data_IF_133036112244
#
_entry.id   IF_133036112244
#
_cell.length_a   1.000
_cell.length_b   1.000
_cell.length_c   1.000
_cell.angle_alpha   90.00
_cell.angle_beta   90.00
_cell.angle_gamma   90.00
#
_symmetry.space_group_name_H-M   'P 1'
#
loop_
_entity.id
_entity.type
_entity.pdbx_description
1 polymer ?
#
# COMPACT_ATOMS: atom_id res chain seq x y z
N UNK A 1 2.45 32.61 7.89
CA UNK A 1 1.44 31.63 6.61
C UNK A 1 1.17 32.24 5.97
N UNK A 2 1.90 31.92 4.62
CA UNK A 2 2.43 32.65 3.56
C UNK A 2 0.82 32.40 2.23
N UNK A 3 0.33 33.10 2.40
CA UNK A 3 -1.33 33.26 1.50
C UNK A 3 -0.82 33.17 0.23
N UNK A 4 -1.23 32.57 -0.67
CA UNK A 4 -0.48 32.46 -2.07
C UNK A 4 -1.73 33.04 -3.03
N UNK A 5 -2.40 33.75 -3.49
CA UNK A 5 -3.31 33.99 -4.06
C UNK A 5 -3.44 32.92 -5.79
N UNK A 6 -4.33 32.57 -5.82
CA UNK A 6 -4.64 31.77 -7.15
C UNK A 6 -4.35 32.81 -8.94
N UNK A 7 -3.78 32.63 -9.39
CA UNK A 7 -3.27 33.38 -10.70
C UNK A 7 -4.11 32.79 -11.78
N UNK A 8 -5.76 34.01 -11.77
CA UNK A 8 -6.32 33.59 -12.85
C UNK A 8 -5.79 33.67 -14.45
N UNK A 9 -5.76 32.60 -14.47
CA UNK A 9 -5.27 32.81 -16.33
C UNK A 9 -6.11 33.15 -17.39
N UNK A 10 -6.80 34.27 -17.18
CA UNK A 10 -7.32 34.92 -17.87
C UNK A 10 -6.80 34.77 -19.57
N UNK A 11 -7.63 34.09 -20.14
CA UNK A 11 -7.52 34.32 -22.02
C UNK A 11 -7.54 35.57 -22.30
N UNK A 12 -6.17 36.13 -22.79
CA UNK A 12 -6.10 37.84 -23.66
C UNK A 12 -7.25 37.37 -24.97
N UNK A 13 -8.11 37.96 -24.92
CA UNK A 13 -9.44 38.20 -26.45
C UNK A 13 -8.85 38.80 -27.19
N UNK A 14 -8.10 38.38 -28.20
CA UNK A 14 -8.24 39.33 -29.35
C UNK A 14 -9.09 40.19 -29.54
N UNK A 15 -8.96 41.48 -29.79
CA UNK A 15 -9.90 42.31 -30.11
C UNK A 15 -10.18 42.60 -31.49
N UNK A 16 -11.77 42.19 -32.24
CA UNK A 16 -12.54 42.26 -33.35
C UNK A 16 -13.14 43.38 -32.99
N UNK A 17 -13.66 43.28 -33.85
CA UNK A 17 -15.29 44.62 -34.52
C UNK A 17 -16.18 44.10 -33.60
N UNK A 18 -17.05 45.00 -33.44
CA UNK A 18 -18.07 44.74 -31.99
C UNK A 18 -19.62 44.47 -33.07
N UNK A 19 -19.94 43.05 -33.12
CA UNK A 19 -21.39 43.09 -33.55
C UNK A 19 -22.22 42.63 -32.47
N UNK A 20 -23.29 43.60 -32.47
CA UNK A 20 -24.09 43.84 -31.04
C UNK A 20 -25.43 42.62 -31.19
N UNK A 21 -25.08 41.66 -30.76
CA UNK A 21 -26.01 40.20 -31.13
C UNK A 21 -26.72 40.10 -29.79
N UNK A 22 -27.82 40.19 -29.66
CA UNK A 22 -28.80 40.29 -28.34
C UNK A 22 -29.16 38.80 -28.36
N UNK A 23 -29.49 38.85 -26.77
CA UNK A 23 -30.09 38.15 -25.97
C UNK A 23 -29.52 36.82 -25.25
N UNK A 24 -29.00 37.44 -23.68
CA UNK A 24 -28.31 36.60 -22.48
C UNK A 24 -29.90 35.64 -22.44
N UNK A 25 -29.71 34.33 -23.40
CA UNK A 25 -30.23 33.21 -22.40
C UNK A 25 -29.08 32.43 -21.42
N UNK A 26 -29.06 33.37 -20.03
CA UNK A 26 -27.86 32.30 -18.77
C UNK A 26 -29.06 31.47 -18.70
N UNK A 27 -28.01 30.15 -19.83
CA UNK A 27 -28.17 28.96 -19.32
C UNK A 27 -27.03 28.61 -18.22
N UNK A 28 -27.34 28.81 -17.30
CA UNK A 28 -26.40 28.24 -15.88
C UNK A 28 -25.97 26.90 -16.22
N UNK A 29 -24.78 27.04 -16.91
CA UNK A 29 -23.90 25.23 -17.28
C UNK A 29 -23.82 25.18 -15.59
N UNK A 30 -24.69 24.58 -15.11
CA UNK A 30 -24.01 23.40 -14.23
C UNK A 30 -22.43 23.21 -14.29
N UNK A 31 -21.92 23.88 -14.06
CA UNK A 31 -20.47 23.30 -14.11
C UNK A 31 -20.15 21.91 -13.48
N UNK A 32 -20.09 20.68 -14.69
CA UNK A 32 -19.95 19.52 -13.89
C UNK A 32 -18.93 19.43 -12.72
N UNK A 33 -18.87 18.45 -11.81
CA UNK A 33 -18.05 18.73 -10.77
C UNK A 33 -17.20 17.89 -11.20
N UNK A 34 -16.27 18.56 -11.41
CA UNK A 34 -14.70 18.12 -11.30
C UNK A 34 -14.38 17.11 -10.97
N UNK A 35 -14.18 16.18 -11.41
CA UNK A 35 -14.18 14.49 -10.61
C UNK A 35 -12.60 14.52 -10.55
N UNK A 36 -12.32 14.99 -9.51
CA UNK A 36 -10.67 14.36 -8.97
C UNK A 36 -10.37 12.96 -9.37
N UNK A 37 -9.94 12.95 -10.06
CA UNK A 37 -9.31 11.95 -10.41
C UNK A 37 -8.28 10.67 -9.16
N UNK A 38 -8.51 9.70 -9.38
CA UNK A 38 -8.04 8.61 -8.24
C UNK A 38 -6.90 8.50 -7.88
N UNK A 39 -6.47 9.55 -6.54
CA UNK A 39 -4.92 9.11 -6.65
C UNK A 39 -4.11 7.90 -6.33
N UNK A 40 -3.12 7.41 -7.11
CA UNK A 40 -2.66 6.19 -6.74
C UNK A 40 -1.28 6.48 -6.06
N UNK A 41 -1.09 5.45 -4.96
CA UNK A 41 -0.18 5.17 -4.45
C UNK A 41 0.74 3.54 -4.71
N UNK A 42 1.76 3.98 -5.42
CA UNK A 42 2.79 3.00 -5.94
C UNK A 42 3.59 2.13 -4.22
N UNK A 43 4.05 1.21 -3.77
CA UNK A 43 4.82 0.61 -2.98
C UNK A 43 5.75 -0.18 -3.36
N UNK A 44 6.82 0.20 -3.69
CA UNK A 44 8.26 -0.78 -4.25
C UNK A 44 8.07 -1.88 -3.03
N UNK A 45 8.70 -3.22 -4.15
CA UNK A 45 8.60 -4.40 -3.30
C UNK A 45 9.67 -4.64 -2.45
N UNK A 46 10.35 -3.48 -2.96
CA UNK A 46 11.58 -3.73 -2.04
C UNK A 46 11.40 -3.00 -0.10
N UNK A 47 10.87 -1.78 -0.69
CA UNK A 47 10.06 -1.62 0.45
C UNK A 47 8.91 -2.11 1.41
N UNK A 48 8.38 -2.69 0.68
CA UNK A 48 7.43 -3.77 1.57
C UNK A 48 8.43 -5.00 2.19
N UNK A 49 9.06 -5.56 1.54
CA UNK A 49 9.62 -7.09 1.95
C UNK A 49 10.33 -6.20 3.36
N UNK A 50 11.20 -4.96 3.41
CA UNK A 50 12.06 -4.12 4.31
C UNK A 50 11.33 -3.86 5.42
N UNK A 51 10.01 -3.41 5.25
CA UNK A 51 8.85 -3.04 6.15
C UNK A 51 8.69 -4.39 7.13
N UNK A 52 8.56 -5.35 6.39
CA UNK A 52 8.46 -6.62 6.92
C UNK A 52 9.20 -7.10 7.73
N UNK A 53 10.09 -6.97 7.40
CA UNK A 53 11.74 -7.25 8.16
C UNK A 53 11.69 -6.50 9.24
N UNK A 54 11.48 -5.43 9.38
CA UNK A 54 11.51 -4.15 10.46
C UNK A 54 10.97 -4.77 11.62
N UNK A 55 9.31 -5.44 11.06
CA UNK A 55 8.75 -5.97 12.35
C UNK A 55 8.68 -7.64 12.76
N UNK A 56 9.69 -7.90 11.94
CA UNK A 56 10.01 -9.60 12.73
C UNK A 56 10.13 -9.12 14.49
N UNK A 57 10.16 -9.81 15.24
CA UNK A 57 10.37 -10.15 16.04
C UNK A 57 11.81 -10.67 16.61
N UNK A 58 12.86 -10.11 17.55
CA UNK A 58 13.88 -10.52 17.53
C UNK A 58 14.28 -11.92 17.46
N UNK A 59 14.89 -12.14 17.45
CA UNK A 59 16.05 -13.56 17.24
C UNK A 59 15.90 -14.02 18.29
N UNK A 60 15.53 -15.54 18.68
CA UNK A 60 15.31 -16.03 19.96
C UNK A 60 16.53 -17.22 20.06
N UNK A 61 17.79 -16.31 20.48
CA UNK A 61 18.97 -16.95 20.48
C UNK A 61 18.88 -17.98 21.34
N UNK A 62 18.52 -17.74 22.64
CA UNK A 62 18.09 -19.15 23.65
C UNK A 62 17.48 -20.18 23.22
N UNK A 63 16.26 -20.12 22.51
CA UNK A 63 16.10 -21.56 22.16
C UNK A 63 16.60 -21.92 21.21
N UNK A 64 17.19 -21.29 20.39
CA UNK A 64 17.95 -21.72 19.04
C UNK A 64 19.21 -22.88 19.72
N UNK A 65 19.69 -22.23 20.71
CA UNK A 65 20.87 -23.06 21.53
C UNK A 65 20.50 -24.40 22.66
N UNK A 66 19.54 -24.02 23.00
CA UNK A 66 18.87 -25.02 23.77
C UNK A 66 18.38 -26.20 22.91
N UNK A 67 17.97 -25.67 21.50
CA UNK A 67 17.50 -26.90 20.46
C UNK A 67 18.66 -27.59 19.86
N UNK A 68 19.26 -26.59 19.77
CA UNK A 68 20.41 -26.92 18.93
C UNK A 68 21.50 -28.56 19.93
N UNK A 69 21.65 -27.62 21.21
CA UNK A 69 21.91 -28.83 22.24
C UNK A 69 21.42 -30.29 22.67
N UNK A 70 19.99 -29.82 22.56
CA UNK A 70 18.96 -31.85 22.58
C UNK A 70 19.25 -32.11 21.00
N UNK A 71 19.32 -31.48 19.81
CA UNK A 71 19.68 -32.47 18.45
C UNK A 71 21.38 -32.95 18.79
N UNK A 72 22.06 -32.29 19.10
CA UNK A 72 23.99 -32.93 19.34
C UNK A 72 23.57 -33.71 20.36
N UNK A 73 22.59 -33.74 21.64
CA UNK A 73 22.46 -34.88 22.30
C UNK A 73 21.79 -36.13 21.80
N UNK A 74 21.26 -36.09 20.55
CA UNK A 74 20.44 -36.89 20.39
C UNK A 74 18.74 -36.97 20.78
N UNK A 75 18.57 -35.84 21.78
CA UNK A 75 17.04 -35.86 22.57
C UNK A 75 16.38 -35.31 22.10
N UNK A 76 16.10 -34.39 21.23
CA UNK A 76 15.62 -33.25 20.50
C UNK A 76 14.27 -34.68 19.72
N UNK A 77 14.50 -35.53 19.58
CA UNK A 77 13.30 -36.27 18.70
C UNK A 77 12.93 -37.07 19.81
N UNK A 78 11.95 -36.93 20.07
CA UNK A 78 10.84 -38.18 21.24
C UNK A 78 9.79 -38.51 20.00
N UNK A 79 9.22 -39.71 20.71
CA UNK A 79 8.12 -40.12 19.69
C UNK A 79 6.86 -39.58 19.92
N UNK A 80 6.43 -38.52 20.51
CA UNK A 80 5.37 -37.88 20.58
C UNK A 80 5.73 -36.74 19.39
N UNK A 81 6.75 -35.80 19.55
CA UNK A 81 7.01 -34.69 18.72
C UNK A 81 7.27 -35.62 16.66
N UNK A 82 7.58 -36.77 17.13
CA UNK A 82 7.43 -37.63 15.69
C UNK A 82 6.22 -37.77 15.18
N UNK A 83 5.24 -38.29 15.38
CA UNK A 83 3.78 -38.31 15.82
C UNK A 83 2.85 -37.24 15.56
N UNK A 84 3.17 -35.63 16.10
CA UNK A 84 2.61 -34.49 15.70
C UNK A 84 3.34 -34.25 14.36
N UNK A 85 4.31 -34.50 14.02
CA UNK A 85 5.28 -34.03 12.53
C UNK A 85 4.72 -34.97 11.51
N UNK A 86 4.66 -35.97 11.88
CA UNK A 86 3.54 -36.83 10.58
C UNK A 86 2.25 -36.25 10.76
N UNK A 87 1.41 -35.79 11.69
CA UNK A 87 0.04 -35.37 11.68
C UNK A 87 0.11 -34.13 10.73
N UNK A 88 1.20 -33.01 11.33
CA UNK A 88 1.19 -31.83 10.72
C UNK A 88 1.30 -31.82 8.89
N UNK A 89 2.38 -33.00 8.67
CA UNK A 89 3.20 -33.33 7.37
C UNK A 89 1.52 -34.00 6.59
N UNK A 90 0.97 -34.30 7.15
CA UNK A 90 -0.56 -34.53 6.31
C UNK A 90 -1.54 -33.99 6.28
N UNK A 91 -1.86 -32.61 7.12
CA UNK A 91 -2.51 -31.26 7.12
C UNK A 91 -1.82 -30.76 5.79
N UNK A 92 -0.36 -30.27 5.77
CA UNK A 92 -0.27 -29.88 4.49
C UNK A 92 -0.31 -30.22 3.27
N UNK A 93 0.03 -31.18 3.05
CA UNK A 93 -0.98 -32.59 1.77
C UNK A 93 -2.11 -31.90 1.44
N UNK A 94 -2.98 -32.44 3.02
CA UNK A 94 -4.17 -32.09 2.33
C UNK A 94 -5.14 -30.85 1.85
N UNK A 95 -3.84 -30.01 2.38
CA UNK A 95 -4.77 -28.40 1.93
C UNK A 95 -4.43 -28.28 0.90
#
# INVERSE_FOLDING_TARGET
MSDIAPISSGTLARIGPASVGRASSSVRAEASPSRRGTDQVEVSDMAYYMSQLRSLPPVRQDLIDQVRSQVEAGTYETPQKIDAAIEAMFDDLGS
#
